data_IF_594528257461
#
_entry.id   IF_594528257461
#
_cell.length_a   1.000
_cell.length_b   1.000
_cell.length_c   1.000
_cell.angle_alpha   90.00
_cell.angle_beta   90.00
_cell.angle_gamma   90.00
#
_symmetry.space_group_name_H-M   'P 1'
#
loop_
_entity.id
_entity.type
_entity.pdbx_description
1 polymer ?
#
# COMPACT_ATOMS: atom_id res chain seq x y z
N UNK A 1 1.38 35.47 -9.73
CA UNK A 1 0.51 34.03 -9.79
C UNK A 1 1.42 33.10 -10.64
N UNK A 2 2.15 31.78 -9.80
CA UNK A 2 2.70 31.03 -9.82
C UNK A 2 1.93 30.21 -9.83
N UNK A 3 1.72 29.33 -11.28
CA UNK A 3 0.55 28.07 -11.47
C UNK A 3 1.29 26.32 -10.87
N UNK A 4 2.29 26.58 -10.44
CA UNK A 4 3.32 25.08 -9.89
C UNK A 4 3.05 24.10 -8.55
N UNK A 5 1.96 23.85 -9.02
CA UNK A 5 1.88 22.63 -7.43
C UNK A 5 1.88 21.25 -8.14
N UNK A 6 3.14 21.48 -8.36
CA UNK A 6 3.68 20.17 -8.42
C UNK A 6 3.28 18.91 -6.90
N UNK A 7 2.26 18.06 -6.69
CA UNK A 7 2.36 17.62 -5.53
C UNK A 7 3.57 16.46 -5.45
N UNK A 8 4.05 16.57 -4.69
CA UNK A 8 5.47 16.38 -4.64
C UNK A 8 4.55 14.92 -3.35
N UNK A 9 4.87 13.37 -4.16
CA UNK A 9 4.66 12.27 -3.95
C UNK A 9 4.71 11.88 -2.69
N UNK A 10 4.30 11.79 -1.44
CA UNK A 10 4.97 10.75 -0.28
C UNK A 10 5.51 8.95 -0.97
N UNK A 11 5.98 8.86 -0.31
CA UNK A 11 6.52 7.13 -0.56
C UNK A 11 5.67 6.53 0.27
N UNK A 12 4.75 6.23 0.35
CA UNK A 12 3.87 5.49 1.79
C UNK A 12 4.57 4.38 2.08
N UNK A 13 4.99 3.37 1.03
CA UNK A 13 5.49 2.33 0.56
C UNK A 13 7.08 1.92 2.14
N UNK A 14 7.73 3.40 2.01
CA UNK A 14 8.59 3.33 2.64
C UNK A 14 8.92 2.87 3.97
N UNK A 15 7.48 3.19 4.93
CA UNK A 15 7.30 2.32 5.90
C UNK A 15 7.20 0.76 5.84
N UNK A 16 7.08 -0.12 4.87
CA UNK A 16 7.17 -1.16 4.87
C UNK A 16 5.46 -1.54 5.86
N UNK A 17 4.46 -0.94 5.08
CA UNK A 17 3.07 -1.18 5.33
C UNK A 17 2.66 -2.54 5.09
N UNK A 18 2.86 -3.22 3.99
CA UNK A 18 2.24 -4.26 3.46
C UNK A 18 2.94 -5.79 4.65
N UNK A 19 2.01 -6.73 4.80
CA UNK A 19 2.73 -7.98 5.44
C UNK A 19 2.52 -9.31 5.03
N UNK A 20 3.17 -9.99 5.59
CA UNK A 20 2.82 -11.74 4.67
C UNK A 20 3.32 -11.94 3.55
N UNK A 21 4.43 -10.97 2.89
CA UNK A 21 5.43 -11.31 1.89
C UNK A 21 4.62 -10.48 0.79
N UNK A 22 3.62 -9.38 1.07
CA UNK A 22 2.83 -8.87 0.07
C UNK A 22 3.52 -7.75 -0.29
N UNK A 23 2.99 -7.29 -2.00
CA UNK A 23 3.83 -6.31 -2.52
C UNK A 23 3.05 -5.32 -2.41
N UNK A 24 4.57 -3.61 -1.83
CA UNK A 24 3.72 -2.51 -1.74
C UNK A 24 3.74 -2.23 -3.22
N UNK A 25 2.27 -1.55 -3.62
CA UNK A 25 2.08 -0.36 -4.58
C UNK A 25 2.32 0.72 -4.19
N UNK A 26 2.91 2.01 -4.39
CA UNK A 26 3.33 3.54 -3.93
C UNK A 26 1.75 4.39 -4.87
N UNK A 27 1.26 4.81 -4.58
CA UNK A 27 -0.01 5.76 -4.91
C UNK A 27 0.37 7.04 -5.00
N UNK A 28 -0.21 8.05 -5.83
CA UNK A 28 -0.35 9.45 -5.22
C UNK A 28 -1.29 9.88 -4.33
N UNK A 29 -0.84 10.21 -3.10
CA UNK A 29 -1.34 9.95 -1.47
C UNK A 29 -1.56 8.88 -0.79
N UNK A 30 -1.48 8.09 -1.34
CA UNK A 30 -1.74 6.39 -0.78
C UNK A 30 -1.28 5.28 -1.22
N UNK A 31 -1.15 4.08 -0.88
CA UNK A 31 -0.89 2.88 -1.24
C UNK A 31 -1.70 1.61 -1.33
N UNK A 32 -1.50 0.66 -1.86
CA UNK A 32 -1.78 -0.67 -1.99
C UNK A 32 -1.25 -1.87 -1.50
N UNK A 33 -1.74 -2.85 -1.14
CA UNK A 33 -1.12 -3.88 -0.97
C UNK A 33 -1.19 -4.89 -1.90
N UNK A 34 0.00 -5.79 -2.70
CA UNK A 34 -0.87 -7.14 -3.31
C UNK A 34 -0.83 -8.23 -2.84
N UNK A 35 -2.10 -8.67 -2.39
CA UNK A 35 -2.00 -9.86 -1.02
C UNK A 35 -1.07 -10.83 -2.00
N UNK A 36 -0.24 -12.07 -1.05
CA UNK A 36 -0.35 -13.35 -1.36
C UNK A 36 -1.06 -14.19 -1.21
N UNK A 37 -1.22 -15.38 -1.51
CA UNK A 37 -2.65 -16.27 -1.53
C UNK A 37 -2.89 -16.63 0.22
N UNK A 38 -3.70 -16.31 0.32
CA UNK A 38 -4.28 -16.41 1.55
C UNK A 38 -4.36 -15.46 2.85
N UNK A 39 -3.80 -14.39 2.38
CA UNK A 39 -4.30 -13.13 3.09
C UNK A 39 -4.91 -11.66 2.31
N UNK A 40 -5.44 -11.38 2.93
CA UNK A 40 -6.33 -10.19 2.50
C UNK A 40 -6.29 -8.90 3.69
N UNK A 41 -7.67 -8.14 3.87
CA UNK A 41 -7.19 -6.69 4.33
C UNK A 41 -5.90 -5.23 3.62
N UNK A 42 -6.12 -4.10 3.87
CA UNK A 42 -5.36 -2.98 3.50
C UNK A 42 -3.80 -3.53 3.55
N UNK A 43 -3.64 -4.12 4.64
CA UNK A 43 -1.75 -4.42 4.95
C UNK A 43 -1.89 -6.18 4.77
N UNK A 44 -2.45 -6.88 4.16
CA UNK A 44 -2.59 -8.16 3.99
C UNK A 44 -2.13 -8.64 5.07
N UNK A 45 -2.92 -8.46 6.26
CA UNK A 45 -2.30 -8.89 7.76
C UNK A 45 -3.73 -9.85 8.30
N UNK A 46 -4.76 -10.17 7.43
CA UNK A 46 -6.05 -10.64 7.92
C UNK A 46 -5.72 -11.98 7.05
N UNK A 47 -5.52 -13.62 7.70
CA UNK A 47 -5.58 -14.52 7.18
C UNK A 47 -7.11 -15.06 6.33
N UNK A 48 -7.07 -15.42 4.86
CA UNK A 48 -8.44 -15.65 4.18
C UNK A 48 -9.32 -17.29 4.77
N UNK A 49 -7.51 -17.98 5.04
CA UNK A 49 -8.34 -19.60 5.62
C UNK A 49 -8.76 -19.74 6.84
N UNK A 50 -9.95 -18.58 7.24
CA UNK A 50 -10.52 -18.67 8.47
C UNK A 50 -11.75 -18.66 7.99
N UNK A 51 -12.09 -19.22 6.85
CA UNK A 51 -13.87 -18.98 6.50
C UNK A 51 -13.59 -20.81 5.83
#
# INVERSE_FOLDING_TARGET
MVTTFVSVDINECATNPCKNGATCNNLLNNYTCTCTGGWQGTNCDQGKFLL
#
